data_IF_451978821003
#
_entry.id   IF_451978821003
#
_cell.length_a   1.000
_cell.length_b   1.000
_cell.length_c   1.000
_cell.angle_alpha   90.00
_cell.angle_beta   90.00
_cell.angle_gamma   90.00
#
_symmetry.space_group_name_H-M   'P 1'
#
loop_
_entity.id
_entity.type
_entity.pdbx_description
1 polymer ?
#
# COMPACT_ATOMS: atom_id res chain seq x y z
N UNK A 1 -16.22 -33.69 -19.12
CA UNK A 1 -14.73 -32.74 -18.87
C UNK A 1 -14.92 -32.24 -17.66
N UNK A 2 -15.35 -31.19 -16.74
CA UNK A 2 -15.46 -30.58 -15.75
C UNK A 2 -15.33 -31.43 -14.78
N UNK A 3 -15.84 -32.71 -14.34
CA UNK A 3 -15.92 -34.05 -13.56
C UNK A 3 -14.19 -34.38 -13.34
N UNK A 4 -13.56 -34.67 -14.69
CA UNK A 4 -12.24 -34.96 -14.39
C UNK A 4 -11.05 -33.89 -13.47
N UNK A 5 -11.59 -32.64 -13.68
CA UNK A 5 -10.90 -31.66 -13.54
C UNK A 5 -10.88 -31.14 -11.75
N UNK A 6 -12.43 -31.64 -11.18
CA UNK A 6 -12.72 -31.47 -10.23
C UNK A 6 -12.04 -32.99 -9.02
N UNK A 7 -11.72 -33.45 -9.48
CA UNK A 7 -11.04 -34.83 -9.58
C UNK A 7 -9.92 -34.89 -8.84
N UNK A 8 -9.47 -34.10 -10.30
CA UNK A 8 -7.43 -33.29 -10.13
C UNK A 8 -7.47 -32.51 -9.57
N UNK A 9 -8.25 -31.64 -9.09
CA UNK A 9 -8.17 -31.08 -7.79
C UNK A 9 -8.11 -31.22 -6.51
N UNK A 10 -9.02 -32.20 -6.27
CA UNK A 10 -9.22 -32.92 -5.07
C UNK A 10 -7.94 -33.89 -4.54
N UNK A 11 -7.39 -34.62 -5.43
CA UNK A 11 -6.21 -35.26 -5.22
C UNK A 11 -4.72 -34.29 -4.95
N UNK A 12 -5.17 -33.78 -5.93
CA UNK A 12 -3.72 -32.33 -5.76
C UNK A 12 -3.78 -32.11 -4.15
N UNK A 13 -4.98 -31.86 -3.90
CA UNK A 13 -5.13 -31.34 -2.33
C UNK A 13 -5.25 -31.93 -1.48
N UNK A 14 -5.04 -33.78 -1.41
CA UNK A 14 -5.45 -34.96 -0.71
C UNK A 14 -3.41 -34.80 -0.61
N UNK A 15 -2.81 -34.98 -2.15
CA UNK A 15 -1.50 -35.18 -1.74
C UNK A 15 -0.65 -34.21 -1.09
N UNK A 16 -1.02 -32.72 -1.31
CA UNK A 16 -0.78 -31.85 -0.77
C UNK A 16 -0.77 -31.94 0.68
N UNK A 17 -2.01 -32.37 1.53
CA UNK A 17 -2.15 -32.68 2.74
C UNK A 17 -1.10 -33.89 3.27
N UNK A 18 -0.99 -34.37 2.47
CA UNK A 18 -0.01 -35.66 2.96
C UNK A 18 1.28 -35.85 2.88
N UNK A 19 1.09 -34.86 2.36
CA UNK A 19 3.30 -34.37 2.15
C UNK A 19 3.54 -33.46 2.93
N UNK A 20 2.13 -33.12 3.32
CA UNK A 20 2.35 -31.55 4.56
C UNK A 20 2.53 -32.65 5.85
N UNK A 21 1.65 -33.71 6.19
CA UNK A 21 1.66 -34.80 7.26
C UNK A 21 3.16 -35.50 7.28
N UNK A 22 3.63 -35.54 6.49
CA UNK A 22 5.45 -35.85 6.34
C UNK A 22 6.39 -35.64 6.45
N UNK A 23 6.06 -34.22 6.37
CA UNK A 23 7.32 -33.41 6.74
C UNK A 23 7.29 -32.68 8.16
N UNK A 24 9.02 -33.39 8.45
CA UNK A 24 8.53 -32.60 9.73
C UNK A 24 8.64 -30.61 9.87
N UNK A 25 7.70 -30.62 11.00
CA UNK A 25 7.39 -29.12 11.23
C UNK A 25 8.97 -28.02 10.99
N UNK A 26 9.99 -28.57 11.50
CA UNK A 26 11.10 -27.64 11.12
C UNK A 26 11.26 -27.92 9.85
N UNK A 27 11.33 -28.45 9.07
CA UNK A 27 11.20 -28.81 7.45
C UNK A 27 10.31 -27.65 6.72
N UNK A 28 9.27 -27.78 7.26
CA UNK A 28 8.01 -27.50 6.67
C UNK A 28 8.34 -25.63 7.03
N UNK A 29 8.66 -25.12 8.24
CA UNK A 29 8.98 -23.49 8.59
C UNK A 29 10.43 -23.40 7.77
N UNK A 30 11.51 -24.19 7.77
CA UNK A 30 12.61 -23.87 6.86
C UNK A 30 12.10 -24.07 5.28
N UNK A 31 11.43 -24.15 5.13
CA UNK A 31 10.91 -24.33 3.08
C UNK A 31 10.03 -22.72 3.07
N UNK A 32 9.09 -22.62 3.89
CA UNK A 32 8.21 -21.52 4.64
C UNK A 32 9.16 -20.50 4.59
N UNK A 33 10.43 -19.89 5.23
CA UNK A 33 11.28 -19.23 5.32
C UNK A 33 12.05 -19.09 3.90
N UNK A 34 13.02 -20.13 3.48
CA UNK A 34 13.54 -19.94 2.14
C UNK A 34 12.65 -19.56 0.96
N UNK A 35 10.94 -19.74 0.90
CA UNK A 35 10.15 -19.26 -0.05
C UNK A 35 9.73 -17.79 0.26
N UNK A 36 9.95 -17.61 1.46
CA UNK A 36 9.74 -16.12 1.94
C UNK A 36 10.76 -15.01 1.10
N UNK A 37 12.17 -15.26 1.78
CA UNK A 37 13.26 -14.70 1.24
C UNK A 37 12.99 -14.62 -0.67
N UNK A 38 13.27 -15.60 -1.20
CA UNK A 38 13.07 -15.92 -2.68
C UNK A 38 11.53 -15.05 -2.98
N UNK A 39 10.60 -14.92 -2.52
CA UNK A 39 9.17 -13.93 -2.76
C UNK A 39 9.71 -12.44 -2.45
N UNK A 40 10.79 -12.12 -1.91
CA UNK A 40 11.08 -10.81 -1.64
C UNK A 40 12.08 -10.83 -2.41
N UNK A 41 13.57 -11.35 -2.96
CA UNK A 41 14.29 -11.59 -4.23
C UNK A 41 13.68 -11.40 -5.21
N UNK A 42 12.59 -11.91 -5.36
CA UNK A 42 11.68 -11.63 -7.00
C UNK A 42 10.93 -10.56 -7.08
N UNK A 43 10.54 -10.32 -5.97
CA UNK A 43 9.64 -8.72 -5.49
C UNK A 43 10.77 -7.65 -6.19
N UNK A 44 11.75 -7.99 -5.02
CA UNK A 44 13.20 -7.04 -5.28
C UNK A 44 13.62 -6.48 -6.89
N UNK A 45 13.41 -7.85 -7.55
CA UNK A 45 13.90 -7.72 -8.99
C UNK A 45 13.08 -7.13 -10.06
N UNK A 46 11.72 -7.69 -9.63
CA UNK A 46 10.57 -6.76 -10.46
C UNK A 46 10.91 -5.16 -10.58
N UNK A 47 10.47 -5.25 -9.06
CA UNK A 47 10.91 -3.43 -8.95
C UNK A 47 12.03 -2.93 -9.30
N UNK A 48 13.14 -3.21 -9.35
CA UNK A 48 14.21 -2.35 -9.55
C UNK A 48 14.69 -2.26 -11.22
N UNK A 49 14.00 -3.62 -11.87
CA UNK A 49 14.66 -4.31 -13.54
C UNK A 49 14.08 -2.92 -13.89
N UNK A 50 12.94 -2.85 -14.09
CA UNK A 50 11.84 -2.14 -14.69
C UNK A 50 11.37 -0.60 -13.86
N UNK A 51 11.85 0.18 -15.37
CA UNK A 51 11.91 1.77 -14.57
C UNK A 51 10.19 2.37 -14.53
N UNK A 52 9.15 1.34 -14.74
CA UNK A 52 8.33 1.38 -14.25
C UNK A 52 7.31 0.95 -12.88
N UNK A 53 8.31 0.42 -12.03
CA UNK A 53 8.51 -0.04 -10.71
C UNK A 53 8.88 0.44 -9.85
N UNK A 54 10.10 0.40 -9.85
CA UNK A 54 11.00 1.57 -9.21
C UNK A 54 10.59 2.55 -8.20
N UNK A 55 9.65 3.50 -8.96
CA UNK A 55 8.90 4.88 -7.83
C UNK A 55 8.09 3.75 -6.99
N UNK A 56 7.94 2.63 -7.09
CA UNK A 56 6.55 2.07 -5.72
C UNK A 56 7.82 1.82 -4.68
N UNK A 57 8.78 1.89 -4.52
CA UNK A 57 9.69 1.83 -3.38
C UNK A 57 9.37 3.34 -2.84
N UNK A 58 10.13 4.04 -2.88
CA UNK A 58 9.73 5.33 -2.49
C UNK A 58 8.14 5.55 -2.10
N UNK A 59 7.62 5.51 -3.08
CA UNK A 59 5.94 6.15 -2.99
C UNK A 59 4.67 5.16 -2.29
N UNK A 60 5.04 3.85 -2.12
CA UNK A 60 4.63 2.87 -0.56
C UNK A 60 5.83 2.68 0.17
N UNK A 61 6.89 2.35 0.14
CA UNK A 61 7.64 1.74 1.11
C UNK A 61 7.93 2.65 2.19
N UNK A 62 8.84 3.90 1.46
CA UNK A 62 9.00 4.95 2.44
C UNK A 62 7.99 6.05 2.77
N UNK A 63 6.67 5.78 2.21
CA UNK A 63 5.30 6.40 2.53
C UNK A 63 4.86 5.45 3.62
N UNK A 64 4.74 4.29 3.75
CA UNK A 64 4.02 3.54 4.92
C UNK A 64 4.85 3.58 5.97
N UNK A 65 6.25 3.59 6.40
CA UNK A 65 7.84 3.92 6.90
C UNK A 65 7.30 4.99 7.85
N UNK A 66 7.18 6.27 6.74
CA UNK A 66 6.33 7.84 7.67
C UNK A 66 5.35 7.67 8.67
N UNK A 67 4.13 6.91 7.76
CA UNK A 67 2.64 7.41 7.98
C UNK A 67 3.06 6.17 9.77
N UNK A 68 4.02 5.25 9.68
CA UNK A 68 4.04 4.36 11.08
C UNK A 68 5.02 4.78 11.75
N UNK A 69 5.72 5.54 11.52
CA UNK A 69 6.59 6.53 12.42
C UNK A 69 5.89 7.54 13.31
N UNK A 70 4.96 7.93 12.51
CA UNK A 70 3.69 8.99 12.89
C UNK A 70 3.12 8.68 14.19
N UNK A 71 2.63 7.43 14.22
CA UNK A 71 1.98 6.71 14.67
C UNK A 71 2.70 6.44 16.34
N UNK A 72 3.88 5.30 15.78
CA UNK A 72 4.03 4.72 17.13
C UNK A 72 5.49 5.82 17.29
N UNK A 73 5.97 6.48 16.63
CA UNK A 73 7.20 6.77 17.09
C UNK A 73 7.10 8.64 17.80
N UNK A 74 6.20 8.72 16.87
CA UNK A 74 5.56 10.73 17.56
C UNK A 74 4.97 10.77 18.34
N UNK A 75 3.67 10.19 18.14
CA UNK A 75 2.39 10.04 18.99
C UNK A 75 3.00 10.00 20.41
N UNK A 76 3.81 8.75 21.01
CA UNK A 76 3.85 8.59 22.08
C UNK A 76 4.61 9.92 22.82
N UNK A 77 5.84 10.21 21.75
CA UNK A 77 6.38 11.24 22.26
C UNK A 77 5.77 12.63 22.55
N UNK A 78 4.91 12.79 21.64
CA UNK A 78 3.79 13.88 22.02
C UNK A 78 2.86 13.94 23.48
N UNK A 79 2.47 12.32 23.35
CA UNK A 79 1.71 11.68 24.59
C UNK A 79 2.89 12.52 25.69
N UNK A 80 3.48 11.94 25.82
CA UNK A 80 4.62 11.49 27.16
C UNK A 80 5.34 12.65 28.23
N UNK A 81 5.52 13.32 26.22
CA UNK A 81 6.79 14.54 26.94
C UNK A 81 6.11 15.85 26.84
N UNK A 82 4.99 16.24 26.07
CA UNK A 82 3.79 17.44 25.82
C UNK A 82 3.09 17.27 26.81
N UNK A 83 2.16 16.42 26.53
CA UNK A 83 0.87 16.27 27.51
C UNK A 83 1.03 15.51 29.04
N UNK A 84 1.90 14.56 28.83
CA UNK A 84 2.36 14.81 30.42
C UNK A 84 1.65 13.00 30.59
N UNK A 85 0.69 12.24 29.56
CA UNK A 85 0.14 11.30 29.78
C UNK A 85 0.06 10.33 28.41
N UNK A 86 1.18 9.51 28.51
CA UNK A 86 1.32 8.04 27.44
C UNK A 86 0.05 7.73 26.94
N UNK A 87 -0.83 7.43 27.80
CA UNK A 87 -2.12 7.05 27.26
C UNK A 87 -2.80 7.43 26.33
N UNK A 88 -2.61 9.08 26.00
CA UNK A 88 -3.11 9.55 25.31
C UNK A 88 -2.93 10.10 23.60
N UNK A 89 -1.65 9.20 23.40
CA UNK A 89 -1.10 8.39 22.12
C UNK A 89 -2.51 7.86 21.63
N UNK A 90 -3.21 6.99 22.13
CA UNK A 90 -4.34 5.66 21.21
C UNK A 90 -5.29 6.87 21.11
N UNK A 91 -5.61 8.62 21.43
CA UNK A 91 -6.27 9.04 21.33
C UNK A 91 -5.92 9.46 20.26
N UNK A 92 -5.00 10.21 19.45
CA UNK A 92 -4.10 10.19 18.35
C UNK A 92 -4.10 9.63 17.41
N UNK A 93 -3.52 8.58 17.91
CA UNK A 93 -3.40 7.11 16.89
C UNK A 93 -5.31 6.89 16.13
N UNK A 94 -5.91 7.34 17.25
CA UNK A 94 -7.51 6.95 17.34
C UNK A 94 -7.78 8.28 16.07
N UNK A 95 -7.74 8.66 15.82
CA UNK A 95 -7.94 10.09 14.96
C UNK A 95 -6.91 9.73 13.07
N UNK A 96 -5.80 9.03 14.08
CA UNK A 96 -5.09 8.46 12.38
C UNK A 96 -5.98 7.48 11.76
N UNK A 97 -6.51 6.55 12.76
CA UNK A 97 -7.07 5.60 12.28
C UNK A 97 -8.71 5.68 11.27
N UNK A 98 -8.93 6.78 12.07
CA UNK A 98 -10.36 7.33 11.36
C UNK A 98 -10.09 8.33 10.01
N UNK A 99 -9.02 8.94 10.16
CA UNK A 99 -8.69 9.44 8.89
C UNK A 99 -8.24 8.44 7.50
N UNK A 100 -7.64 7.30 8.36
CA UNK A 100 -7.28 6.13 7.06
C UNK A 100 -9.13 5.48 6.43
N UNK A 101 -9.88 5.06 7.22
CA UNK A 101 -11.06 5.03 6.89
C UNK A 101 -11.50 5.95 5.83
N UNK A 102 -11.60 7.05 6.71
CA UNK A 102 -12.38 7.85 5.37
C UNK A 102 -11.38 7.99 4.23
N UNK A 103 -10.60 8.31 4.27
CA UNK A 103 -9.18 8.52 2.82
C UNK A 103 -9.71 6.76 2.01
N UNK A 104 -9.68 5.65 2.67
CA UNK A 104 -9.90 4.47 1.67
C UNK A 104 -11.46 4.93 1.27
N UNK A 105 -12.18 5.16 2.04
CA UNK A 105 -13.76 5.31 1.37
C UNK A 105 -13.84 6.48 0.35
N UNK A 106 -12.79 7.29 0.33
CA UNK A 106 -13.20 8.21 -0.69
C UNK A 106 -12.31 7.75 -1.83
N UNK A 107 -11.49 7.14 -1.71
CA UNK A 107 -10.67 6.79 -3.16
C UNK A 107 -11.65 5.40 -3.62
N UNK A 108 -12.99 4.80 -2.81
CA UNK A 108 -13.46 3.91 -3.32
C UNK A 108 -14.96 4.48 -3.83
N UNK A 109 -15.32 5.46 -3.24
CA UNK A 109 -16.47 6.31 -3.97
C UNK A 109 -15.70 7.30 -5.17
N UNK A 110 -14.59 7.60 -5.37
CA UNK A 110 -14.20 8.35 -6.57
C UNK A 110 -13.08 7.56 -7.83
N UNK A 111 -13.31 6.49 -7.29
CA UNK A 111 -12.64 5.41 -8.80
C UNK A 111 -12.53 5.38 -10.07
N UNK A 112 -13.68 5.71 -10.31
CA UNK A 112 -14.41 6.42 -11.64
C UNK A 112 -13.56 7.72 -12.02
N UNK A 113 -13.56 8.80 -10.93
CA UNK A 113 -13.17 10.17 -11.02
C UNK A 113 -11.27 10.03 -11.55
N UNK A 114 -10.84 9.41 -10.38
CA UNK A 114 -9.43 9.57 -9.93
C UNK A 114 -8.71 7.91 -10.81
N UNK A 115 -8.57 8.05 -11.56
CA UNK A 115 -8.33 6.45 -12.47
C UNK A 115 -6.88 6.15 -12.05
N UNK A 116 -6.10 7.25 -11.49
CA UNK A 116 -4.79 6.80 -11.03
C UNK A 116 -4.06 7.23 -9.80
N UNK A 117 -2.89 6.14 -9.07
CA UNK A 117 -2.82 6.49 -7.86
C UNK A 117 -2.36 8.01 -7.48
N UNK A 118 -1.75 8.88 -8.58
CA UNK A 118 -0.68 10.23 -8.65
C UNK A 118 -1.62 11.16 -7.70
N UNK A 119 -2.71 11.01 -8.03
CA UNK A 119 -3.21 12.14 -7.14
C UNK A 119 -3.59 12.52 -5.75
N UNK A 120 -3.53 10.94 -5.24
CA UNK A 120 -3.78 10.54 -4.08
C UNK A 120 -2.38 10.60 -3.59
N UNK A 121 -1.18 10.09 -4.10
CA UNK A 121 0.20 10.04 -3.30
C UNK A 121 0.94 11.46 -3.19
N UNK A 122 0.53 12.35 -4.39
CA UNK A 122 1.01 14.08 -4.60
C UNK A 122 0.15 14.36 -3.05
N UNK A 123 -1.51 14.08 -2.56
CA UNK A 123 -2.46 14.76 -1.57
C UNK A 123 -1.49 14.03 -0.67
N UNK A 124 -0.93 12.77 -0.13
CA UNK A 124 -0.55 11.91 1.09
C UNK A 124 1.01 12.78 1.37
N UNK A 125 1.79 13.06 0.40
CA UNK A 125 3.06 13.63 0.73
C UNK A 125 2.85 15.01 1.07
N UNK A 126 1.85 15.80 0.55
CA UNK A 126 1.64 17.21 1.10
C UNK A 126 1.17 17.13 2.67
N UNK A 127 0.28 16.26 2.83
CA UNK A 127 -0.18 16.24 3.81
C UNK A 127 0.46 15.97 5.06
N UNK A 128 1.71 15.68 4.80
CA UNK A 128 2.81 15.11 5.80
C UNK A 128 3.27 16.11 6.51
N UNK A 129 2.97 17.03 5.31
CA UNK A 129 3.81 18.58 6.14
C UNK A 129 3.39 18.99 7.34
N UNK A 130 1.69 18.67 7.41
CA UNK A 130 0.88 19.04 9.03
C UNK A 130 1.52 19.09 9.88
N UNK A 131 2.25 17.64 9.88
CA UNK A 131 3.08 17.59 11.14
C UNK A 131 4.04 18.63 12.08
N UNK A 132 4.55 19.91 10.89
CA UNK A 132 5.29 20.89 11.16
C UNK A 132 4.56 21.80 12.31
N UNK A 133 2.79 21.69 12.78
CA UNK A 133 3.06 22.54 13.83
C UNK A 133 3.69 21.97 15.25
N UNK A 134 4.03 20.59 14.94
CA UNK A 134 3.84 20.14 16.12
C UNK A 134 4.77 20.60 17.42
N UNK A 135 6.76 21.13 16.91
CA UNK A 135 7.16 21.28 17.27
C UNK A 135 6.86 22.72 17.68
N UNK A 136 6.30 23.37 17.24
CA UNK A 136 5.87 25.13 17.36
C UNK A 136 4.58 25.31 18.28
N UNK A 137 3.88 23.65 18.62
CA UNK A 137 2.75 23.99 19.79
C UNK A 137 3.48 23.79 21.18
N UNK A 138 2.46 25.09 21.68
CA UNK A 138 2.74 24.85 23.37
C UNK A 138 1.23 24.47 23.99
N UNK A 139 0.98 22.67 24.25
CA UNK A 139 -0.50 22.66 24.79
C UNK A 139 0.25 22.89 26.82
N UNK A 140 -0.79 23.49 27.20
CA UNK A 140 -1.01 23.00 28.71
C UNK A 140 -1.05 21.21 29.29
N UNK A 141 0.16 21.23 30.00
CA UNK A 141 0.44 19.76 30.22
C UNK A 141 -1.05 19.28 30.57
N UNK A 142 -1.41 18.03 30.92
CA UNK A 142 -2.69 17.53 31.62
C UNK A 142 -3.76 17.58 31.04
N UNK A 143 -3.81 18.28 29.80
CA UNK A 143 -5.28 18.28 29.38
C UNK A 143 -5.59 17.14 28.50
N UNK A 144 -6.53 16.41 28.19
CA UNK A 144 -6.77 15.35 27.15
C UNK A 144 -7.78 16.43 25.96
N UNK A 145 -8.13 17.23 26.18
CA UNK A 145 -8.60 17.92 24.96
C UNK A 145 -7.60 18.61 24.45
N UNK A 146 -6.27 18.76 24.54
CA UNK A 146 -5.22 18.59 23.00
C UNK A 146 -4.42 17.67 22.96
N UNK A 147 -5.00 16.22 23.03
CA UNK A 147 -4.80 15.11 22.34
C UNK A 147 -5.46 14.85 21.45
N UNK A 148 -6.71 15.24 21.51
CA UNK A 148 -8.14 15.31 20.75
C UNK A 148 -8.10 16.63 19.29
N UNK A 149 -6.81 17.69 19.43
CA UNK A 149 -6.08 18.53 18.84
C UNK A 149 -5.43 17.82 17.59
N UNK A 150 -4.26 16.97 18.39
CA UNK A 150 -3.69 16.08 17.71
C UNK A 150 -3.96 15.06 16.61
N UNK A 151 -5.42 14.91 17.47
CA UNK A 151 -5.65 13.70 16.54
C UNK A 151 -6.55 14.03 15.27
N UNK A 152 -7.12 15.29 15.66
CA UNK A 152 -8.15 16.24 14.39
C UNK A 152 -6.43 16.18 13.54
N UNK A 153 -5.40 16.89 13.51
CA UNK A 153 -4.55 17.00 12.98
C UNK A 153 -3.94 16.02 12.09
N UNK A 154 -3.79 14.83 13.14
CA UNK A 154 -3.07 13.57 12.28
C UNK A 154 -4.58 12.28 11.34
N UNK A 155 -6.02 13.06 11.31
CA UNK A 155 -7.32 12.84 10.59
C UNK A 155 -6.67 13.45 8.66
N UNK A 156 -6.11 14.13 8.44
CA UNK A 156 -5.70 14.29 7.13
C UNK A 156 -4.35 13.82 6.57
N UNK A 157 -3.27 14.17 7.43
CA UNK A 157 -2.24 13.00 7.04
C UNK A 157 -2.65 11.44 6.61
N UNK A 158 -3.33 11.11 7.83
CA UNK A 158 -3.81 9.55 7.47
C UNK A 158 -4.82 9.03 6.31
N UNK A 159 -6.02 10.56 5.90
CA UNK A 159 -6.24 10.24 4.87
C UNK A 159 -5.62 10.32 3.72
N UNK A 160 -4.76 11.31 3.05
CA UNK A 160 -3.85 11.51 2.22
C UNK A 160 -3.48 9.62 2.41
N UNK A 161 -2.43 9.76 3.00
CA UNK A 161 -1.77 7.92 3.52
C UNK A 161 -2.57 7.25 2.81
N UNK A 162 -3.79 6.47 3.33
CA UNK A 162 -4.51 5.55 3.03
C UNK A 162 -5.04 5.61 1.39
N UNK A 163 -5.52 7.17 1.16
CA UNK A 163 -6.46 7.39 -0.31
C UNK A 163 -4.99 6.48 -1.14
N UNK A 164 -3.63 7.27 -0.78
CA UNK A 164 -1.99 6.69 -1.56
C UNK A 164 -2.37 4.94 -1.53
N UNK A 165 -2.05 4.77 -0.12
CA UNK A 165 -2.13 3.05 -0.08
C UNK A 165 -3.19 1.91 -0.96
N UNK A 166 -4.56 2.11 -0.53
CA UNK A 166 -5.45 1.58 -1.67
C UNK A 166 -5.16 1.97 -2.98
N UNK A 167 -5.15 3.19 -3.07
CA UNK A 167 -4.77 3.49 -4.81
C UNK A 167 -3.57 3.17 -5.58
N UNK A 168 -2.84 2.79 -4.81
CA UNK A 168 -1.19 2.83 -5.13
C UNK A 168 -1.82 0.78 -5.08
N UNK A 169 -2.06 0.04 -4.22
CA UNK A 169 -2.14 -1.01 -4.21
C UNK A 169 -3.25 -1.61 -5.49
N UNK A 170 -4.16 -0.98 -5.89
CA UNK A 170 -5.21 -1.42 -6.66
C UNK A 170 -4.51 -1.19 -7.65
N UNK A 171 -3.23 -0.15 -8.28
CA UNK A 171 -2.64 0.28 -9.24
C UNK A 171 -1.58 -1.27 -9.28
N UNK A 172 -0.75 -1.93 -8.62
CA UNK A 172 0.28 -2.65 -8.20
C UNK A 172 -0.31 -4.08 -9.04
N UNK A 173 -1.64 -4.28 -7.83
CA UNK A 173 -2.88 -5.59 -8.47
C UNK A 173 -3.13 -5.16 -10.32
N UNK A 174 -3.37 -4.09 -10.93
CA UNK A 174 -3.77 -4.22 -12.06
C UNK A 174 -2.59 -4.66 -12.89
N UNK A 175 -1.34 -4.03 -12.89
CA UNK A 175 -0.39 -4.09 -13.34
C UNK A 175 0.31 -5.16 -13.33
N UNK A 176 0.47 -5.82 -12.52
CA UNK A 176 0.91 -7.26 -11.88
C UNK A 176 -0.11 -8.62 -12.65
N UNK A 177 -1.06 -8.28 -12.50
CA UNK A 177 -2.24 -9.48 -13.07
C UNK A 177 -1.83 -9.85 -14.40
N UNK A 178 -1.04 -8.94 -15.25
CA UNK A 178 -0.51 -9.40 -16.57
C UNK A 178 0.54 -10.31 -16.60
N UNK A 179 1.10 -10.07 -15.80
CA UNK A 179 2.49 -10.66 -15.70
C UNK A 179 2.37 -12.23 -14.72
N UNK A 180 1.39 -12.43 -14.25
CA UNK A 180 0.79 -13.39 -13.69
C UNK A 180 0.69 -14.81 -14.25
N UNK A 181 -0.01 -14.88 -15.34
CA UNK A 181 0.05 -15.41 -16.62
C UNK A 181 1.38 -16.19 -17.31
N UNK A 182 2.34 -15.70 -16.73
CA UNK A 182 4.03 -16.04 -17.41
C UNK A 182 4.87 -17.27 -16.37
N UNK A 183 4.48 -16.92 -14.68
CA UNK A 183 5.42 -17.16 -14.04
C UNK A 183 4.50 -18.28 -13.04
N UNK A 184 5.15 -19.56 -12.70
CA UNK A 184 4.07 -20.71 -12.00
C UNK A 184 4.59 -20.59 -10.55
N UNK A 185 5.94 -20.03 -10.19
CA UNK A 185 6.45 -20.55 -8.86
C UNK A 185 5.76 -19.84 -7.59
N UNK A 186 5.97 -18.59 -7.80
CA UNK A 186 5.85 -17.21 -7.41
C UNK A 186 4.56 -16.17 -7.74
N UNK A 187 3.47 -15.71 -7.08
CA UNK A 187 2.85 -14.98 -7.54
C UNK A 187 3.37 -13.51 -7.52
N UNK A 188 3.73 -12.87 -8.73
CA UNK A 188 4.12 -11.51 -8.77
C UNK A 188 3.90 -10.34 -8.09
N UNK A 189 2.72 -10.40 -7.80
CA UNK A 189 2.09 -9.72 -6.84
C UNK A 189 2.10 -10.03 -5.48
N UNK A 190 2.10 -11.20 -5.05
CA UNK A 190 2.62 -11.38 -3.65
C UNK A 190 4.21 -11.34 -3.42
N UNK A 191 4.88 -11.87 -4.92
CA UNK A 191 6.56 -11.52 -4.32
C UNK A 191 6.48 -9.02 -3.98
N UNK A 192 6.24 -8.72 -5.21
CA UNK A 192 6.40 -7.38 -4.99
C UNK A 192 5.52 -6.58 -3.72
N UNK A 193 4.55 -6.61 -3.39
CA UNK A 193 4.33 -6.80 -1.48
C UNK A 193 4.72 -7.29 -0.73
N UNK A 194 5.17 -8.41 -0.57
CA UNK A 194 6.46 -9.23 0.51
C UNK A 194 7.71 -8.36 0.34
N UNK A 195 8.40 -7.84 -0.90
CA UNK A 195 9.39 -7.06 -0.85
C UNK A 195 9.12 -5.16 -0.23
N UNK A 196 7.92 -4.87 -0.95
CA UNK A 196 7.61 -3.98 -0.40
C UNK A 196 7.41 -3.32 1.30
N UNK A 197 6.73 -4.55 1.97
CA UNK A 197 6.71 -4.61 3.23
C UNK A 197 7.65 -4.95 4.36
N UNK A 198 8.69 -5.64 3.77
CA UNK A 198 9.99 -6.40 4.10
C UNK A 198 10.99 -4.71 4.31
N UNK A 199 10.68 -3.88 3.15
CA UNK A 199 11.52 -2.93 3.22
C UNK A 199 10.94 -1.74 3.87
N UNK A 200 9.78 -1.82 4.29
CA UNK A 200 9.33 -0.59 5.43
C UNK A 200 9.42 -1.14 6.36
N UNK A 201 9.49 -2.42 7.25
CA UNK A 201 9.62 -3.35 8.31
C UNK A 201 11.33 -2.99 9.12
N UNK A 202 11.92 -3.34 7.74
CA UNK A 202 13.39 -3.15 8.02
C UNK A 202 13.76 -1.91 8.09
N UNK A 203 13.37 -0.69 7.28
CA UNK A 203 14.05 0.63 7.51
C UNK A 203 13.36 1.42 8.77
N UNK A 204 12.02 0.42 9.06
CA UNK A 204 11.46 1.07 10.38
C UNK A 204 12.24 0.44 11.33
N UNK A 205 12.50 -0.59 11.79
CA UNK A 205 13.59 -1.05 12.75
C UNK A 205 14.57 -0.39 13.36
N UNK A 206 15.02 -0.02 11.58
CA UNK A 206 16.85 0.69 11.68
C UNK A 206 16.59 2.25 12.02
N UNK A 207 15.67 2.54 11.59
CA UNK A 207 15.51 4.36 11.69
C UNK A 207 14.62 4.76 12.98
N UNK A 208 13.93 3.87 13.29
CA UNK A 208 13.46 3.89 14.91
C UNK A 208 14.25 4.07 15.79
N UNK A 209 15.36 3.16 15.57
CA UNK A 209 16.50 2.90 17.14
C UNK A 209 17.06 3.87 16.61
N UNK A 210 17.67 4.58 15.58
CA UNK A 210 18.59 5.56 15.58
C UNK A 210 17.50 6.90 16.03
N UNK A 211 16.55 6.94 15.60
CA UNK A 211 16.05 8.42 16.01
C UNK A 211 15.28 8.66 17.21
N UNK A 212 14.79 7.06 17.92
CA UNK A 212 14.39 6.99 19.18
C UNK A 212 15.53 7.71 20.09
N UNK A 213 16.98 6.83 19.80
CA UNK A 213 18.15 7.19 20.62
C UNK A 213 18.69 8.50 20.30
N UNK A 214 18.18 9.22 19.15
CA UNK A 214 18.35 10.61 18.77
C UNK A 214 17.39 11.68 20.10
N UNK A 215 15.95 11.04 19.88
CA UNK A 215 15.28 11.87 20.69
C UNK A 215 15.74 11.74 22.10
N UNK A 216 15.93 10.71 22.51
CA UNK A 216 16.38 10.81 24.16
C UNK A 216 17.63 11.46 24.72
N UNK A 217 18.65 11.23 23.37
CA UNK A 217 19.59 11.93 23.95
C UNK A 217 19.76 13.51 24.07
N UNK A 218 18.93 14.28 23.19
CA UNK A 218 18.32 15.43 22.82
C UNK A 218 17.40 15.93 24.28
N UNK A 219 16.55 14.82 24.39
CA UNK A 219 15.70 15.25 26.03
C UNK A 219 16.57 15.11 27.18
N UNK A 220 17.86 14.46 27.17
CA UNK A 220 18.33 14.15 28.70
C UNK A 220 19.32 15.24 28.54
N UNK A 221 19.73 15.97 27.32
CA UNK A 221 20.91 17.23 27.63
C UNK A 221 19.90 18.33 27.79
N UNK A 222 18.91 18.48 27.01
CA UNK A 222 18.00 19.98 26.97
C UNK A 222 16.83 20.03 28.00
N UNK A 223 16.61 19.13 28.63
CA UNK A 223 15.20 18.57 29.23
C UNK A 223 13.98 18.88 28.57
N UNK A 224 13.92 19.39 27.35
CA UNK A 224 13.17 19.16 26.34
C UNK A 224 13.05 18.67 24.80
N UNK A 225 11.88 18.20 24.18
CA UNK A 225 11.37 17.26 23.24
C UNK A 225 11.33 18.08 22.05
N UNK A 226 11.34 19.03 22.19
CA UNK A 226 11.32 19.84 20.93
C UNK A 226 12.04 20.25 19.81
N UNK A 227 13.43 20.10 20.40
CA UNK A 227 15.01 20.40 19.31
C UNK A 227 14.52 19.44 18.58
N UNK A 228 14.20 17.79 19.61
CA UNK A 228 14.59 16.88 18.63
C UNK A 228 13.05 16.44 17.88
N UNK A 229 12.09 17.17 18.15
CA UNK A 229 10.90 17.26 17.12
C UNK A 229 11.05 18.00 15.79
N UNK A 230 11.71 19.10 15.90
CA UNK A 230 11.99 19.75 15.01
C UNK A 230 12.53 18.97 13.70
N UNK A 231 13.53 17.93 14.36
CA UNK A 231 14.72 17.53 13.29
C UNK A 231 13.53 16.16 13.23
N UNK A 232 12.85 15.42 13.94
CA UNK A 232 11.84 14.52 13.77
C UNK A 232 10.55 14.36 12.71
N UNK A 233 10.59 15.42 13.62
CA UNK A 233 8.77 15.29 13.21
C UNK A 233 8.53 16.78 11.96
N UNK A 234 9.55 17.91 12.30
CA UNK A 234 9.38 18.71 10.99
C UNK A 234 10.41 18.29 9.79
N UNK A 235 11.79 18.12 10.37
CA UNK A 235 12.51 17.88 8.84
C UNK A 235 12.59 16.52 8.31
N UNK A 236 12.25 15.86 9.21
CA UNK A 236 12.15 14.18 8.58
C UNK A 236 11.01 13.55 7.91
N UNK A 237 9.82 14.15 8.19
CA UNK A 237 9.02 14.60 7.63
C UNK A 237 9.02 15.25 5.99
N UNK A 238 9.28 16.26 6.31
CA UNK A 238 9.89 17.42 4.81
C UNK A 238 10.60 16.24 3.68
N UNK A 239 11.59 15.83 4.68
CA UNK A 239 12.42 14.71 3.46
C UNK A 239 11.49 13.69 2.98
N UNK A 240 11.14 13.00 3.96
CA UNK A 240 9.47 12.24 3.27
C UNK A 240 8.84 12.58 2.28
N UNK A 241 8.38 13.91 2.42
CA UNK A 241 7.59 14.27 1.49
C UNK A 241 8.34 15.11 0.33
N UNK A 242 9.17 15.06 0.45
CA UNK A 242 10.21 15.20 -0.88
C UNK A 242 10.86 13.99 -1.58
N UNK A 243 11.22 13.34 -0.80
CA UNK A 243 11.54 11.74 -1.70
C UNK A 243 10.18 11.16 -2.64
N UNK A 244 8.64 11.21 -1.51
CA UNK A 244 7.03 10.71 -2.05
C UNK A 244 7.11 11.57 -3.02
N UNK A 245 6.97 12.79 -3.02
CA UNK A 245 6.42 13.82 -4.18
C UNK A 245 7.11 14.00 -5.63
N UNK A 246 8.39 13.85 -5.03
CA UNK A 246 9.58 13.25 -6.20
C UNK A 246 9.33 11.76 -7.43
N UNK A 247 9.14 11.03 -6.30
CA UNK A 247 9.07 9.81 -7.11
C UNK A 247 7.43 10.10 -8.11
N UNK A 248 6.55 10.61 -7.48
CA UNK A 248 5.24 10.64 -8.18
C UNK A 248 5.45 11.16 -9.87
N UNK A 249 6.58 11.42 -10.18
CA UNK A 249 7.12 12.12 -11.42
C UNK A 249 8.10 11.70 -12.44
N UNK A 250 8.32 10.18 -11.85
CA UNK A 250 9.06 8.79 -12.00
C UNK A 250 8.09 7.80 -13.39
N UNK A 251 6.98 7.41 -12.89
CA UNK A 251 6.20 7.03 -13.97
C UNK A 251 5.87 8.11 -15.19
N UNK A 252 5.78 7.04 -16.80
CA UNK A 252 6.06 8.10 -17.71
C UNK A 252 4.13 8.09 -17.66
N UNK A 253 3.96 9.79 -18.65
CA UNK A 253 2.60 10.03 -18.19
C UNK A 253 1.98 10.91 -17.16
N UNK A 254 3.44 10.78 -16.03
CA UNK A 254 2.65 11.12 -14.57
C UNK A 254 2.91 12.70 -14.93
N UNK A 255 2.94 13.40 -15.37
CA UNK A 255 2.89 15.19 -15.50
C UNK A 255 2.26 16.01 -15.11
N UNK A 256 0.70 15.15 -15.79
CA UNK A 256 -0.74 15.63 -15.18
C UNK A 256 -1.18 15.51 -14.23
N UNK A 257 -1.91 16.25 -13.07
CA UNK A 257 -2.80 16.28 -12.05
C UNK A 257 -3.09 15.06 -11.88
N UNK A 258 -3.93 14.76 -13.34
CA UNK A 258 -4.70 13.32 -12.80
C UNK A 258 -4.68 12.65 -14.10
N UNK A 259 -3.62 12.07 -14.59
CA UNK A 259 -3.19 11.17 -15.40
C UNK A 259 -4.50 9.48 -15.52
N UNK A 260 -4.80 9.67 -17.33
CA UNK A 260 -5.82 8.90 -17.52
C UNK A 260 -5.22 7.68 -17.53
N UNK A 261 -3.29 7.61 -18.34
CA UNK A 261 -2.61 6.05 -17.99
C UNK A 261 -1.27 6.22 -17.53
N UNK A 262 -0.75 5.22 -17.22
CA UNK A 262 0.54 4.86 -16.62
C UNK A 262 1.56 4.10 -17.11
N UNK A 263 2.45 4.43 -17.92
CA UNK A 263 3.13 3.76 -18.29
C UNK A 263 2.66 2.49 -19.57
N UNK A 264 1.38 2.99 -20.20
CA UNK A 264 0.71 2.95 -21.23
C UNK A 264 0.06 1.97 -20.93
N UNK A 265 -0.66 1.70 -19.79
CA UNK A 265 -1.64 0.81 -18.98
C UNK A 265 -2.86 1.58 -18.80
N UNK A 266 -3.76 1.37 -19.25
CA UNK A 266 -5.40 1.57 -18.83
C UNK A 266 -5.43 0.55 -17.80
N UNK A 267 -6.18 1.51 -16.57
CA UNK A 267 -6.29 0.59 -15.54
C UNK A 267 -8.21 0.74 -15.52
N UNK A 268 -9.03 1.02 -16.24
CA UNK A 268 -10.10 1.34 -15.98
C UNK A 268 -10.77 -0.10 -17.29
N UNK A 269 -10.28 -0.25 -18.02
CA UNK A 269 -10.37 -1.76 -18.79
C UNK A 269 -10.45 -3.11 -18.17
N UNK A 270 -9.97 -3.17 -17.22
CA UNK A 270 -9.59 -4.56 -16.56
C UNK A 270 -10.44 -4.81 -15.59
N UNK A 271 -11.59 -3.58 -15.13
CA UNK A 271 -12.51 -3.47 -14.05
C UNK A 271 -13.95 -4.53 -14.63
N UNK A 272 -14.43 -4.02 -15.84
CA UNK A 272 -15.01 -4.14 -17.05
C UNK A 272 -14.88 -6.19 -16.94
N UNK A 273 -13.75 -6.27 -17.20
CA UNK A 273 -13.48 -7.38 -18.15
C UNK A 273 -13.87 -8.79 -17.23
N UNK A 274 -13.76 -8.22 -15.31
CA UNK A 274 -13.84 -9.36 -14.54
C UNK A 274 -15.48 -9.38 -14.08
N UNK A 275 -15.99 -8.62 -14.83
CA UNK A 275 -17.83 -8.86 -14.35
C UNK A 275 -18.43 -9.81 -15.53
N UNK A 276 -17.89 -10.12 -16.69
CA UNK A 276 -18.60 -10.47 -17.51
C UNK A 276 -18.07 -12.11 -17.94
N UNK A 277 -18.58 -12.94 -17.30
CA UNK A 277 -18.34 -14.39 -17.13
C UNK A 277 -18.50 -14.82 -19.00
N UNK A 278 -17.52 -15.59 -19.93
CA UNK A 278 -16.89 -15.77 -20.55
C UNK A 278 -18.48 -16.05 -21.92
N UNK A 279 -19.53 -16.41 -20.78
CA UNK A 279 -20.59 -17.19 -21.66
C UNK A 279 -21.79 -16.12 -22.56
N UNK A 280 -21.31 -15.09 -23.06
CA UNK A 280 -22.27 -14.28 -23.71
C UNK A 280 -21.69 -13.57 -24.69
N UNK A 281 -19.98 -13.31 -24.96
CA UNK A 281 -19.60 -12.95 -26.43
C UNK A 281 -19.42 -14.08 -27.45
N UNK A 282 -20.07 -15.26 -27.46
CA UNK A 282 -20.27 -16.57 -28.76
C UNK A 282 -21.63 -16.63 -29.27
N UNK A 283 -22.45 -15.71 -28.83
CA UNK A 283 -23.58 -16.16 -29.70
C UNK A 283 -24.48 -15.19 -30.44
N UNK A 284 -23.69 -13.70 -30.87
CA UNK A 284 -24.22 -12.92 -31.91
C UNK A 284 -23.25 -12.38 -33.15
N UNK A 285 -23.04 -13.34 -34.13
CA UNK A 285 -22.77 -12.85 -35.49
C UNK A 285 -22.62 -14.24 -36.30
N UNK A 286 -23.80 -14.75 -36.86
CA UNK A 286 -23.47 -15.28 -38.37
C UNK A 286 -24.29 -15.22 -39.10
N UNK A 287 -24.58 -14.22 -40.01
CA UNK A 287 -25.36 -13.81 -41.08
C UNK A 287 -25.13 -14.18 -42.49
N UNK A 288 -24.72 -15.80 -42.63
CA UNK A 288 -24.98 -16.27 -44.02
C UNK A 288 -25.62 -17.75 -44.06
N UNK A 289 -26.43 -17.61 -43.77
CA UNK A 289 -27.22 -19.15 -44.39
C UNK A 289 -28.61 -18.38 -44.99
N UNK A 290 -28.99 -18.24 -45.62
CA UNK A 290 -30.52 -17.77 -46.53
C UNK A 290 -30.52 -17.83 -47.88
N UNK A 291 -30.53 -19.43 -48.40
CA UNK A 291 -30.72 -18.91 -49.49
C UNK A 291 -31.29 -20.80 -50.10
N UNK A 292 -32.51 -20.88 -50.08
CA UNK A 292 -33.03 -22.23 -51.09
C UNK A 292 -33.25 -23.24 -50.28
N UNK A 293 -34.46 -23.55 -50.06
CA UNK A 293 -36.02 -24.26 -50.24
C UNK A 293 -35.93 -25.02 -51.80
N UNK A 294 -36.13 -26.24 -51.66
CA UNK A 294 -36.56 -26.84 -53.18
C UNK A 294 -38.16 -27.26 -52.86
N UNK A 295 -38.65 -26.99 -53.41
CA UNK A 295 -40.75 -26.97 -53.55
C UNK A 295 -40.61 -28.60 -53.57
N UNK A 296 -41.82 -29.05 -52.83
CA UNK A 296 -42.29 -30.40 -53.19
C UNK A 296 -44.05 -29.98 -52.97
N UNK A 297 -44.04 -30.49 -54.35
CA UNK A 297 -45.62 -30.31 -54.53
C UNK A 297 -46.42 -31.84 -54.48
N UNK A 298 -47.65 -31.75 -53.48
CA UNK A 298 -49.28 -32.31 -54.01
C UNK A 298 -49.77 -31.31 -53.17
#
# INVERSE_FOLDING_TARGET
MLLMLKVEGHERNALARAEARKSNYFIAIGKGFLLFFESIWVGARILFTSTRFVWLVPAYGVALYGHRYLENGIAPQVARRYLGNSAWSQIMVGGSNFGELLGALFVFLFTNVIKTPIPWLRLDALMLLIVWYIPYWYPPSGQVSQAWIVAATFLPVSFGWAAGDVSLAAFIQASLARLESKEHRVSPLGAVMAFLYSFYIVTYAIAGTFLGRYLDGVYNRTGSVREALVNTAGVHFTIIMAVVFASTFIPKGSRTFNPEMLDDTKLDEDIEEESLSPSEKDMVEDPKLNEKMPAIVV
#
